data_IF_527714863029
#
_entry.id   IF_527714863029
#
_cell.length_a   1.000
_cell.length_b   1.000
_cell.length_c   1.000
_cell.angle_alpha   90.00
_cell.angle_beta   90.00
_cell.angle_gamma   90.00
#
_symmetry.space_group_name_H-M   'P 1'
#
loop_
_entity.id
_entity.type
_entity.pdbx_description
1 polymer ?
#
# COMPACT_ATOMS: atom_id res chain seq x y z
N UNK A 1 10.97 8.71 -4.97
CA UNK A 1 9.47 9.27 -3.86
C UNK A 1 9.10 8.60 -2.81
N UNK A 2 9.30 7.47 -2.20
CA UNK A 2 9.87 8.01 -0.69
C UNK A 2 9.82 8.93 0.31
N UNK A 3 11.37 8.90 -0.15
CA UNK A 3 12.06 9.97 0.94
C UNK A 3 11.45 11.77 0.07
N UNK A 4 11.28 11.62 -0.19
CA UNK A 4 10.60 12.80 -1.22
C UNK A 4 8.89 13.13 -0.33
N UNK A 5 8.13 11.91 -0.11
CA UNK A 5 7.14 12.39 0.84
C UNK A 5 7.58 12.50 2.15
N UNK A 6 8.48 11.78 2.63
CA UNK A 6 9.00 11.64 4.06
C UNK A 6 9.10 13.30 4.15
N UNK A 7 10.06 13.89 3.28
CA UNK A 7 10.74 15.35 3.14
C UNK A 7 9.02 16.15 3.31
N UNK A 8 8.28 15.94 2.73
CA UNK A 8 6.86 16.94 2.58
C UNK A 8 6.03 16.25 3.55
N UNK A 9 6.01 15.83 4.40
CA UNK A 9 5.24 14.84 5.66
C UNK A 9 4.22 14.94 4.91
N UNK A 10 4.39 13.48 3.88
CA UNK A 10 2.98 13.01 3.35
C UNK A 10 3.35 11.49 3.58
N UNK A 11 2.03 10.96 3.08
CA UNK A 11 1.90 9.25 3.23
C UNK A 11 2.09 8.90 1.86
N UNK A 12 2.84 7.85 1.64
CA UNK A 12 2.82 6.81 0.59
C UNK A 12 2.12 5.65 0.60
N UNK A 13 1.30 5.45 -0.52
CA UNK A 13 0.51 4.26 -0.84
C UNK A 13 0.76 3.44 -1.59
N UNK A 14 1.61 2.40 -2.11
CA UNK A 14 1.96 1.68 -3.24
C UNK A 14 0.87 0.43 -3.82
N UNK A 15 0.97 0.58 -5.01
CA UNK A 15 -0.05 -0.25 -6.04
C UNK A 15 0.42 0.10 -7.10
N UNK A 16 0.34 -1.61 -7.52
CA UNK A 16 -0.34 -2.82 -7.18
C UNK A 16 0.63 -3.63 -6.36
N UNK A 17 0.11 -4.37 -5.35
CA UNK A 17 0.71 -4.71 -4.48
C UNK A 17 0.23 -6.14 -4.70
N UNK A 18 0.82 -7.43 -5.62
CA UNK A 18 0.26 -8.75 -5.51
C UNK A 18 1.36 -10.03 -5.28
N UNK A 19 2.11 -9.67 -5.14
CA UNK A 19 3.03 -10.67 -4.05
C UNK A 19 3.10 -10.28 -2.72
N UNK A 20 3.49 -11.39 -1.88
CA UNK A 20 4.88 -11.14 -0.61
C UNK A 20 6.12 -10.50 -0.69
N UNK A 21 6.68 -10.57 -1.79
CA UNK A 21 7.98 -9.93 -2.21
C UNK A 21 7.97 -8.38 -2.40
N UNK A 22 6.76 -8.10 -2.97
CA UNK A 22 6.44 -6.58 -3.33
C UNK A 22 6.05 -5.81 -2.10
N UNK A 23 5.23 -6.33 -0.86
CA UNK A 23 5.03 -6.45 0.37
C UNK A 23 6.38 -6.08 0.99
N UNK A 24 6.81 -6.91 0.92
CA UNK A 24 8.04 -7.07 2.22
C UNK A 24 9.19 -6.22 1.58
N UNK A 25 9.42 -5.77 0.19
CA UNK A 25 10.22 -4.80 -0.33
C UNK A 25 9.57 -3.37 0.05
N UNK A 26 8.47 -3.10 -0.01
CA UNK A 26 7.98 -1.74 0.09
C UNK A 26 7.86 -1.54 1.88
N UNK A 27 7.81 -2.43 2.71
CA UNK A 27 8.64 -2.32 3.90
C UNK A 27 9.72 -1.51 4.41
N UNK A 28 10.67 -2.37 3.63
CA UNK A 28 11.87 -2.52 3.76
C UNK A 28 12.36 -0.88 3.60
N UNK A 29 11.53 -0.54 2.31
CA UNK A 29 11.77 0.96 2.24
C UNK A 29 11.14 2.13 2.51
N UNK A 30 10.44 1.51 3.75
CA UNK A 30 10.03 2.48 5.04
C UNK A 30 8.24 2.82 4.14
N UNK A 31 7.90 2.49 3.40
CA UNK A 31 6.31 2.23 3.05
C UNK A 31 5.76 1.08 3.61
N UNK A 32 4.88 1.70 4.50
CA UNK A 32 3.75 0.65 5.42
C UNK A 32 2.24 0.64 4.70
N UNK A 33 2.04 1.48 3.89
CA UNK A 33 1.07 1.37 3.34
C UNK A 33 0.47 0.76 1.83
N UNK A 34 -0.29 0.00 1.44
CA UNK A 34 -0.13 -0.70 0.09
C UNK A 34 -1.46 -1.24 -0.34
N UNK A 35 -1.77 -0.99 -1.62
CA UNK A 35 -3.36 -1.51 -2.08
C UNK A 35 -2.86 -2.73 -3.19
N UNK A 36 -3.90 -3.99 -3.41
CA UNK A 36 -3.53 -4.73 -4.71
C UNK A 36 -3.71 -6.46 -4.32
N UNK A 37 -4.08 -6.90 -5.34
CA UNK A 37 -4.98 -8.29 -5.24
C UNK A 37 -3.86 -9.33 -3.95
N UNK A 38 -3.32 -9.19 -3.51
CA UNK A 38 -1.99 -9.65 -2.64
C UNK A 38 -2.80 -9.32 -0.98
N UNK A 39 -3.28 -8.42 -0.61
CA UNK A 39 -3.66 -7.37 0.55
C UNK A 39 -5.48 -8.21 0.80
N UNK A 40 -6.13 -7.46 -0.67
CA UNK A 40 -7.30 -7.71 -0.67
C UNK A 40 -8.12 -7.43 -1.88
N UNK A 41 -9.00 -8.48 -2.62
CA UNK A 41 -9.72 -8.05 -3.95
C UNK A 41 -10.71 -7.13 -3.61
N UNK A 42 -10.91 -5.73 -4.67
CA UNK A 42 -11.92 -5.23 -4.25
C UNK A 42 -12.98 -5.56 -3.71
N UNK A 43 -13.77 -4.52 -3.05
CA UNK A 43 -15.11 -5.29 -2.42
C UNK A 43 -16.54 -4.45 -2.98
N UNK A 44 -17.44 -5.44 -3.34
CA UNK A 44 -18.79 -4.43 -3.54
C UNK A 44 -18.92 -2.93 -2.24
N UNK A 45 -19.80 -2.27 -2.37
CA UNK A 45 -19.83 -1.01 -1.68
C UNK A 45 -20.80 -1.38 -0.57
N UNK A 46 -21.46 -2.46 -0.59
CA UNK A 46 -22.39 -3.12 0.84
C UNK A 46 -21.33 -3.85 1.72
N UNK A 47 -20.31 -4.16 1.27
CA UNK A 47 -19.50 -5.11 2.37
C UNK A 47 -18.58 -3.81 3.05
N UNK A 48 -18.31 -2.51 2.38
CA UNK A 48 -17.45 -1.30 3.30
C UNK A 48 -17.96 -1.71 4.54
N UNK A 49 -17.06 -2.13 5.96
CA UNK A 49 -17.88 -1.88 7.27
C UNK A 49 -18.04 -0.17 7.28
N UNK A 50 -18.86 -0.19 8.09
CA UNK A 50 -19.49 1.26 9.19
C UNK A 50 -17.89 1.80 9.61
#
# INVERSE_FOLDING_TARGET
>A
MIGLAKTMNRKVVAEPVETEAHGTTLIKMGCHLGQGYFIANPIEHQRIPE
#
